data_IF_901118680230
#
_entry.id   IF_901118680230
#
_cell.length_a   1.000
_cell.length_b   1.000
_cell.length_c   1.000
_cell.angle_alpha   90.00
_cell.angle_beta   90.00
_cell.angle_gamma   90.00
#
_symmetry.space_group_name_H-M   'P 1'
#
loop_
_entity.id
_entity.type
_entity.pdbx_description
1 polymer ?
#
# COMPACT_ATOMS: atom_id res chain seq x y z
N UNK A 1 -1.12 -4.04 -12.26
CA UNK A 1 -1.46 -3.19 -11.25
C UNK A 1 -0.86 -3.24 -9.16
N UNK A 2 -1.70 -4.70 -9.39
CA UNK A 2 -1.51 -4.85 -7.61
C UNK A 2 -1.85 -4.33 -6.87
N UNK A 3 -2.78 -3.65 -6.89
CA UNK A 3 -3.62 -2.47 -6.18
C UNK A 3 -5.02 -3.14 -6.12
N UNK A 4 -5.52 -3.10 -4.50
CA UNK A 4 -6.63 -3.20 -4.13
C UNK A 4 -7.54 -2.68 -3.16
N UNK A 5 -8.88 -2.46 -3.33
CA UNK A 5 -9.61 -1.54 -1.95
C UNK A 5 -11.00 -2.12 -2.15
N UNK A 6 -12.26 -1.62 -2.19
CA UNK A 6 -13.17 -2.21 -1.66
C UNK A 6 -14.38 -1.80 -3.05
N UNK A 7 -15.16 -1.61 -2.90
CA UNK A 7 -16.00 -1.12 -4.12
C UNK A 7 -16.06 -0.41 -5.19
N UNK A 8 -15.99 -0.46 -6.27
CA UNK A 8 -16.43 -1.59 -6.93
C UNK A 8 -15.92 -2.67 -7.38
N UNK A 9 -16.41 -3.77 -8.15
CA UNK A 9 -15.58 -4.89 -8.46
C UNK A 9 -14.14 -4.31 -9.43
N UNK A 10 -13.28 -4.86 -9.62
CA UNK A 10 -11.64 -4.80 -9.65
C UNK A 10 -11.94 -4.03 -11.60
N UNK A 11 -12.47 -5.00 -11.91
CA UNK A 11 -12.55 -4.39 -14.09
C UNK A 11 -13.34 -3.33 -13.96
N UNK A 12 -13.97 -2.67 -13.05
CA UNK A 12 -14.39 -1.36 -13.27
C UNK A 12 -13.22 -0.21 -12.47
N UNK A 13 -12.71 -0.69 -11.21
CA UNK A 13 -11.47 0.29 -10.63
C UNK A 13 -10.56 0.17 -11.86
N UNK A 14 -10.22 -0.80 -12.81
CA UNK A 14 -9.22 -0.58 -13.93
C UNK A 14 -9.60 -0.04 -14.80
N UNK A 15 -10.73 0.12 -15.45
CA UNK A 15 -10.99 1.17 -16.09
C UNK A 15 -11.05 2.59 -16.08
N UNK A 16 -11.52 2.87 -14.83
CA UNK A 16 -11.44 4.12 -14.40
C UNK A 16 -10.05 4.72 -14.26
N UNK A 17 -8.87 4.20 -14.24
CA UNK A 17 -7.62 4.57 -13.76
C UNK A 17 -7.45 5.40 -15.45
N UNK A 18 -8.05 4.50 -16.19
CA UNK A 18 -7.71 5.32 -17.83
C UNK A 18 -7.99 7.34 -17.75
N UNK A 19 -9.15 7.11 -16.82
CA UNK A 19 -9.24 8.89 -16.86
C UNK A 19 -8.08 9.25 -15.99
N UNK A 20 -7.43 8.94 -15.48
CA UNK A 20 -5.94 9.66 -14.64
C UNK A 20 -4.73 9.22 -15.72
N UNK A 21 -4.39 8.21 -15.93
CA UNK A 21 -3.25 7.45 -16.92
C UNK A 21 -3.45 6.69 -17.96
N UNK A 22 -2.57 6.89 -18.71
CA UNK A 22 -2.14 5.76 -19.58
C UNK A 22 -2.01 4.52 -20.16
N UNK A 23 -2.12 3.12 -20.23
CA UNK A 23 -1.93 1.99 -19.92
C UNK A 23 -0.84 1.90 -21.30
N UNK A 24 0.27 1.20 -20.89
CA UNK A 24 1.45 0.91 -22.07
C UNK A 24 0.68 -0.08 -23.05
N UNK A 25 0.80 -0.42 -24.38
CA UNK A 25 0.64 -1.92 -25.35
C UNK A 25 1.30 -2.81 -24.38
N UNK A 26 1.93 -2.99 -24.35
CA UNK A 26 2.47 -3.93 -23.30
C UNK A 26 1.60 -4.96 -22.29
N UNK A 27 0.76 -3.82 -21.34
CA UNK A 27 0.22 -4.43 -20.62
C UNK A 27 -1.67 -4.51 -21.17
N UNK A 28 -1.42 -3.69 -22.26
CA UNK A 28 -3.04 -4.03 -23.09
C UNK A 28 -3.07 -5.18 -23.34
N UNK A 29 -2.19 -5.77 -23.74
CA UNK A 29 -1.65 -6.83 -24.57
C UNK A 29 -1.54 -8.28 -23.87
N UNK A 30 -1.32 -8.02 -22.60
CA UNK A 30 -0.84 -8.99 -21.68
C UNK A 30 0.09 -9.77 -21.78
N UNK A 31 1.17 -8.83 -22.08
CA UNK A 31 2.86 -8.97 -22.75
C UNK A 31 3.79 -8.15 -21.58
N UNK A 32 3.03 -7.79 -20.92
CA UNK A 32 4.14 -6.67 -19.91
C UNK A 32 4.93 -8.18 -18.92
N UNK A 33 5.99 -7.67 -19.16
CA UNK A 33 7.48 -8.38 -18.14
C UNK A 33 7.52 -8.19 -16.44
N UNK A 34 7.55 -8.76 -15.75
CA UNK A 34 7.63 -8.31 -14.17
C UNK A 34 8.36 -7.19 -13.77
N UNK A 35 8.39 -6.66 -13.03
CA UNK A 35 8.68 -5.08 -12.61
C UNK A 35 8.86 -4.27 -13.41
N UNK A 36 7.97 -4.56 -14.47
CA UNK A 36 8.07 -2.97 -15.34
C UNK A 36 6.39 -2.23 -15.59
N UNK A 37 6.79 -0.75 -15.47
CA UNK A 37 5.53 -0.29 -15.50
C UNK A 37 4.34 -0.68 -16.41
N UNK A 38 3.00 -0.44 -15.76
CA UNK A 38 1.71 -0.52 -16.80
C UNK A 38 1.46 0.54 -17.37
N UNK A 39 1.99 1.74 -17.15
CA UNK A 39 1.13 3.09 -17.43
C UNK A 39 2.73 3.83 -18.13
N UNK A 40 2.28 4.73 -19.02
CA UNK A 40 3.42 6.02 -19.10
C UNK A 40 3.10 7.19 -18.83
N UNK A 41 4.12 7.41 -18.84
CA UNK A 41 3.93 9.16 -18.19
C UNK A 41 4.24 10.00 -18.81
N UNK A 42 4.67 9.94 -20.21
CA UNK A 42 4.77 10.93 -20.97
C UNK A 42 3.41 12.03 -22.00
N UNK A 43 2.33 11.27 -21.35
CA UNK A 43 0.91 12.08 -21.54
C UNK A 43 0.27 12.18 -20.58
N UNK A 44 0.30 13.69 -19.79
CA UNK A 44 -0.44 13.78 -18.61
C UNK A 44 -1.76 14.79 -19.09
N UNK A 45 -1.55 15.34 -20.46
CA UNK A 45 -2.34 16.51 -20.53
C UNK A 45 -4.15 16.20 -20.70
N UNK A 46 -4.52 16.52 -20.43
CA UNK A 46 -5.98 16.35 -20.84
C UNK A 46 -6.62 15.00 -19.23
N UNK A 47 -6.01 14.99 -18.31
CA UNK A 47 -6.05 13.79 -17.80
C UNK A 47 -6.55 14.31 -16.02
N UNK A 48 -7.07 13.73 -15.56
CA UNK A 48 -7.79 13.99 -14.81
C UNK A 48 -6.61 14.16 -13.33
N UNK A 49 -6.78 15.16 -12.11
CA UNK A 49 -6.23 14.91 -10.86
C UNK A 49 -6.75 13.60 -9.94
N UNK A 50 -5.77 12.55 -9.37
CA UNK A 50 -6.08 12.08 -8.20
C UNK A 50 -7.11 13.18 -7.43
N UNK A 51 -8.20 12.70 -7.10
CA UNK A 51 -9.18 12.86 -5.87
C UNK A 51 -8.52 12.78 -4.44
N UNK A 52 -8.88 13.76 -3.53
CA UNK A 52 -7.91 13.77 -2.42
C UNK A 52 -8.99 13.11 -1.26
N UNK A 53 -10.46 12.72 -1.86
CA UNK A 53 -11.30 12.31 -0.57
C UNK A 53 -11.03 10.64 -0.36
N UNK A 54 -11.24 10.23 0.90
CA UNK A 54 -11.24 8.94 1.62
C UNK A 54 -12.26 7.59 1.37
N UNK A 55 -12.56 8.07 -0.29
CA UNK A 55 -13.43 6.93 -0.62
C UNK A 55 -13.17 5.69 -1.17
N UNK A 56 -13.66 4.44 -1.34
CA UNK A 56 -12.62 3.37 -1.95
C UNK A 56 -12.05 3.80 -3.04
N UNK A 57 -13.36 4.55 -3.83
CA UNK A 57 -12.94 4.80 -5.32
C UNK A 57 -11.23 5.64 -5.44
N UNK A 58 -11.58 6.88 -4.53
CA UNK A 58 -10.35 7.64 -4.21
C UNK A 58 -9.16 7.42 -4.04
N UNK A 59 -9.11 6.30 -2.98
CA UNK A 59 -8.04 5.93 -2.39
C UNK A 59 -7.55 4.47 -3.70
N UNK A 60 -8.21 4.13 -4.09
CA UNK A 60 -7.95 3.02 -5.10
C UNK A 60 -7.33 3.67 -6.57
N UNK A 61 -7.23 4.97 -6.81
CA UNK A 61 -6.96 6.08 -7.89
C UNK A 61 -5.58 6.15 -7.35
N UNK A 62 -5.50 7.21 -6.17
CA UNK A 62 -4.29 7.48 -5.84
C UNK A 62 -3.25 6.27 -5.60
N UNK A 63 -3.79 5.14 -4.61
CA UNK A 63 -2.81 4.09 -4.90
C UNK A 63 -2.30 3.45 -5.82
N UNK A 64 -3.08 3.62 -6.67
CA UNK A 64 -2.39 3.23 -7.93
C UNK A 64 -1.45 4.22 -9.05
N UNK A 65 -2.23 5.43 -9.18
CA UNK A 65 -1.32 6.13 -9.47
C UNK A 65 -0.11 6.56 -8.91
N UNK A 66 0.12 6.62 -8.01
CA UNK A 66 1.37 6.47 -7.05
C UNK A 66 2.45 6.05 -7.17
N UNK A 67 1.84 4.87 -6.92
CA UNK A 67 2.60 3.17 -7.44
C UNK A 67 2.87 2.96 -8.98
N UNK A 68 1.92 3.48 -9.85
CA UNK A 68 2.99 3.60 -11.09
C UNK A 68 3.81 4.78 -11.48
N UNK A 69 4.08 5.81 -10.70
CA UNK A 69 4.70 6.82 -10.52
C UNK A 69 6.08 6.30 -9.87
N UNK A 70 6.31 5.85 -9.06
CA UNK A 70 7.35 5.40 -7.98
C UNK A 70 8.26 4.94 -8.47
N UNK A 71 9.50 4.95 -8.30
CA UNK A 71 10.87 4.16 -8.69
C UNK A 71 10.73 2.75 -8.44
N UNK A 72 10.79 1.23 -9.78
CA UNK A 72 10.84 0.57 -8.83
C UNK A 72 12.22 0.59 -8.01
N UNK A 73 12.06 -0.42 -6.53
CA UNK A 73 13.00 -0.34 -5.55
C UNK A 73 13.83 -1.29 -5.94
N UNK A 74 15.39 -0.69 -5.75
CA UNK A 74 16.57 -2.11 -5.81
C UNK A 74 16.85 -2.45 -4.32
N UNK A 75 16.06 -2.39 -3.44
CA UNK A 75 16.21 -3.40 -2.20
C UNK A 75 15.07 -3.64 -1.44
N UNK A 76 15.19 -4.36 -0.23
CA UNK A 76 14.16 -4.70 0.51
C UNK A 76 13.87 -3.19 1.50
N UNK A 77 14.42 -2.82 1.87
CA UNK A 77 14.25 -1.93 2.61
C UNK A 77 13.70 -0.38 1.85
N UNK A 78 14.40 -0.16 1.14
CA UNK A 78 13.58 0.51 -0.34
C UNK A 78 11.90 0.67 -0.44
N UNK A 79 11.97 -1.11 -0.75
CA UNK A 79 10.85 -1.27 -0.85
C UNK A 79 9.42 -0.92 -0.11
N UNK A 80 10.17 -1.66 1.65
CA UNK A 80 9.05 -1.02 2.50
C UNK A 80 9.08 0.36 2.76
N UNK A 81 9.96 1.00 2.78
CA UNK A 81 10.06 2.65 2.86
C UNK A 81 8.83 2.95 1.73
N UNK A 82 9.24 2.91 0.44
CA UNK A 82 8.41 3.11 -0.58
C UNK A 82 7.20 2.66 -0.44
N UNK A 83 6.38 1.45 0.40
CA UNK A 83 5.18 0.98 0.66
C UNK A 83 4.74 1.70 1.92
N UNK A 84 5.66 1.94 2.60
CA UNK A 84 4.28 2.86 3.76
C UNK A 84 4.33 4.27 3.36
N UNK A 85 5.09 4.72 2.38
CA UNK A 85 4.47 6.27 1.90
C UNK A 85 3.42 6.24 0.87
N UNK A 86 3.45 5.37 0.10
CA UNK A 86 2.38 5.03 -0.61
C UNK A 86 1.18 4.57 0.05
N UNK A 87 1.18 3.55 1.05
CA UNK A 87 -0.10 3.38 2.20
C UNK A 87 -0.34 4.80 2.90
N UNK A 88 0.90 6.06 3.25
CA UNK A 88 0.42 7.09 3.80
C UNK A 88 -0.78 7.80 3.25
N UNK A 89 -0.59 7.84 1.69
CA UNK A 89 -1.77 8.79 0.78
C UNK A 89 -3.43 8.26 1.15
N UNK A 90 -3.25 7.18 1.37
CA UNK A 90 -4.33 6.36 1.76
C UNK A 90 -5.04 6.09 2.73
N UNK A 91 -3.96 6.40 4.09
CA UNK A 91 -4.76 6.53 5.54
C UNK A 91 -5.19 7.33 6.04
N UNK A 92 -6.50 7.05 6.79
CA UNK A 92 -7.43 7.86 6.94
C UNK A 92 -7.40 8.31 8.31
N UNK A 93 -7.25 9.44 8.52
CA UNK A 93 -7.29 9.61 10.26
C UNK A 93 -8.12 9.33 10.44
N UNK A 94 -8.04 9.67 12.11
CA UNK A 94 -9.18 9.59 13.23
C UNK A 94 -9.50 10.97 13.22
N UNK A 95 -11.24 10.61 12.80
CA UNK A 95 -12.07 11.94 13.19
C UNK A 95 -13.24 11.61 14.08
N UNK A 96 -13.13 12.09 15.47
CA UNK A 96 -14.29 11.61 16.25
C UNK A 96 -15.30 12.76 15.65
N UNK A 97 -15.77 13.53 15.58
CA UNK A 97 -16.68 14.48 14.75
C UNK A 97 -17.52 14.18 13.14
N UNK A 98 -16.04 13.56 12.65
CA UNK A 98 -17.09 13.46 10.83
C UNK A 98 -16.76 12.40 10.21
N UNK A 99 -15.79 11.34 10.67
CA UNK A 99 -15.88 10.06 10.59
C UNK A 99 -15.23 8.65 11.47
N UNK A 100 -16.52 7.90 12.00
CA UNK A 100 -16.38 6.86 12.83
C UNK A 100 -14.93 6.11 12.10
N UNK A 101 -15.07 5.61 11.46
CA UNK A 101 -14.23 4.75 10.56
C UNK A 101 -12.63 4.94 9.74
N UNK A 102 -11.69 4.74 10.48
CA UNK A 102 -10.09 5.45 10.34
C UNK A 102 -9.15 4.40 10.22
N UNK A 103 -8.38 4.49 9.52
CA UNK A 103 -6.81 3.51 9.40
C UNK A 103 -6.13 3.21 10.68
N UNK A 104 -6.52 1.51 11.46
CA UNK A 104 -6.17 0.98 12.80
C UNK A 104 -4.99 0.53 12.74
N UNK A 105 -4.51 0.27 11.57
CA UNK A 105 -2.90 -0.05 11.30
C UNK A 105 -2.55 -0.02 9.97
N UNK A 106 -1.34 -0.15 9.43
CA UNK A 106 -0.83 -0.42 8.04
C UNK A 106 0.42 -1.55 8.23
N UNK A 107 0.29 -2.26 7.35
CA UNK A 107 1.15 -4.14 7.20
C UNK A 107 1.95 -4.05 5.97
N UNK A 108 2.59 -5.08 5.67
CA UNK A 108 3.39 -5.45 4.79
C UNK A 108 3.93 -6.84 4.93
N UNK A 109 3.80 -7.73 3.71
CA UNK A 109 4.98 -8.80 4.04
C UNK A 109 5.99 -9.55 2.72
N UNK A 110 7.25 -9.93 3.35
CA UNK A 110 8.05 -10.18 1.78
C UNK A 110 7.61 -11.73 2.28
N UNK A 111 7.63 -12.14 0.97
CA UNK A 111 7.32 -13.38 1.09
C UNK A 111 8.77 -14.27 0.93
N UNK A 112 9.82 -13.85 0.20
CA UNK A 112 11.14 -14.16 0.53
C UNK A 112 11.50 -14.64 2.04
N UNK A 113 11.14 -14.15 2.85
CA UNK A 113 12.02 -14.06 4.19
C UNK A 113 11.09 -14.50 5.20
N UNK A 114 9.62 -14.21 4.65
CA UNK A 114 8.32 -14.39 5.53
C UNK A 114 8.58 -13.73 6.54
N UNK A 115 8.31 -12.60 6.26
CA UNK A 115 8.64 -11.35 7.44
C UNK A 115 7.32 -10.82 7.22
N UNK A 116 6.62 -10.49 8.19
CA UNK A 116 5.47 -9.34 8.33
C UNK A 116 5.58 -8.38 9.18
N UNK A 117 5.47 -7.12 8.67
CA UNK A 117 5.94 -5.96 9.27
C UNK A 117 4.25 -5.34 9.79
N UNK A 118 4.46 -4.38 10.91
CA UNK A 118 3.05 -3.89 11.31
C UNK A 118 3.44 -2.77 11.65
N UNK A 119 2.27 -2.04 11.48
CA UNK A 119 1.81 -0.50 12.61
C UNK A 119 1.22 -0.29 12.55
N UNK A 120 0.50 -0.08 14.07
CA UNK A 120 -0.66 0.45 14.42
C UNK A 120 -0.98 1.75 14.53
N UNK A 121 -1.77 2.67 14.91
CA UNK A 121 -2.28 3.86 14.47
C UNK A 121 -1.14 5.09 15.28
N UNK A 122 -1.60 4.84 16.06
CA UNK A 122 -0.66 5.39 17.40
C UNK A 122 0.98 5.16 17.57
N UNK A 123 1.59 4.27 16.67
CA UNK A 123 3.02 4.18 16.85
C UNK A 123 4.08 4.86 15.84
N UNK A 124 4.86 5.29 16.28
CA UNK A 124 5.38 5.73 15.33
C UNK A 124 6.42 4.98 14.27
N UNK A 125 6.74 3.64 14.88
CA UNK A 125 8.06 2.62 14.72
C UNK A 125 7.34 1.45 13.92
N UNK A 126 7.82 0.75 13.35
CA UNK A 126 7.32 -0.51 12.31
C UNK A 126 7.97 -1.29 13.70
N UNK A 127 6.82 -2.21 13.92
CA UNK A 127 6.98 -3.97 14.10
C UNK A 127 7.35 -4.95 12.94
N UNK A 128 8.20 -6.45 13.33
CA UNK A 128 8.05 -6.90 12.76
C UNK A 128 7.80 -8.45 13.39
N UNK A 129 7.24 -9.28 12.59
CA UNK A 129 7.49 -11.00 13.22
C UNK A 129 7.98 -11.63 11.71
N UNK A 130 8.72 -12.37 12.25
CA UNK A 130 9.68 -13.39 10.96
C UNK A 130 9.03 -14.93 11.11
N UNK A 131 8.88 -15.55 10.24
CA UNK A 131 7.44 -17.11 10.78
C UNK A 131 8.77 -17.84 10.12
N UNK A 132 9.61 -18.46 11.34
CA UNK A 132 10.76 -19.10 10.71
C UNK A 132 10.20 -20.79 11.17
N UNK A 133 10.86 -21.76 11.21
CA UNK A 133 10.76 -23.45 10.52
C UNK A 133 9.68 -24.00 12.18
N UNK A 134 10.64 -23.06 13.34
CA UNK A 134 9.85 -23.54 14.42
C UNK A 134 8.83 -23.39 14.36
N UNK A 135 8.49 -21.73 14.16
CA UNK A 135 7.01 -21.27 14.49
C UNK A 135 6.16 -22.33 13.71
N UNK A 136 6.54 -22.56 12.49
CA UNK A 136 5.72 -23.31 11.82
C UNK A 136 4.81 -25.03 12.14
N UNK A 137 5.89 -25.42 12.93
CA UNK A 137 5.85 -26.45 13.41
C UNK A 137 4.95 -26.75 15.16
N UNK A 138 4.65 -25.77 15.58
CA UNK A 138 3.53 -25.26 17.18
C UNK A 138 2.28 -25.87 16.76
N UNK A 139 1.97 -27.11 17.26
CA UNK A 139 0.15 -27.07 17.89
C UNK A 139 -0.67 -26.18 18.18
N UNK A 140 -0.10 -24.93 18.69
CA UNK A 140 -0.64 -23.52 19.27
C UNK A 140 -0.19 -22.39 18.60
N UNK A 141 -1.03 -21.62 18.46
CA UNK A 141 -0.70 -19.94 17.94
C UNK A 141 -0.22 -19.63 19.08
N UNK A 142 0.97 -18.83 18.62
CA UNK A 142 1.66 -18.06 19.11
C UNK A 142 1.61 -16.47 18.95
N UNK A 143 0.81 -15.91 19.96
CA UNK A 143 0.33 -14.19 19.77
C UNK A 143 1.38 -13.73 19.99
N UNK A 144 1.82 -12.29 19.57
CA UNK A 144 2.77 -11.85 19.53
C UNK A 144 2.28 -9.86 19.65
N UNK A 145 2.00 -9.46 21.08
CA UNK A 145 1.02 -8.45 21.40
C UNK A 145 2.23 -7.09 21.36
N UNK A 146 1.66 -5.85 21.07
CA UNK A 146 2.72 -5.18 20.91
C UNK A 146 1.52 -3.78 21.28
N UNK A 147 2.20 -2.82 21.74
CA UNK A 147 1.85 -1.59 22.39
C UNK A 147 1.47 -0.63 21.41
N UNK A 148 0.39 -0.19 21.20
CA UNK A 148 -0.46 0.99 20.32
C UNK A 148 -0.03 2.38 21.18
N UNK A 149 1.03 2.61 21.29
CA UNK A 149 1.28 3.78 21.50
C UNK A 149 2.53 4.69 20.84
N UNK A 150 2.46 6.24 20.78
CA UNK A 150 3.48 7.03 20.24
C UNK A 150 5.04 6.61 21.19
N UNK A 151 5.90 6.25 20.78
CA UNK A 151 7.09 5.79 21.51
C UNK A 151 8.52 6.42 20.60
N UNK A 152 8.38 7.78 20.54
CA UNK A 152 9.68 8.35 19.53
C UNK A 152 10.88 7.97 19.97
N UNK A 153 11.91 8.09 19.29
CA UNK A 153 13.63 7.78 19.58
C UNK A 153 14.02 9.23 20.20
N UNK A 154 14.14 9.06 21.65
CA UNK A 154 14.68 10.00 22.60
C UNK A 154 16.23 10.28 22.24
N UNK A 155 16.75 11.54 21.82
CA UNK A 155 17.77 11.65 21.59
C UNK A 155 19.03 12.15 22.56
N UNK A 156 18.54 12.74 23.89
CA UNK A 156 19.00 13.27 25.06
C UNK A 156 17.69 13.06 25.95
#
# INVERSE_FOLDING_TARGET
LGIMTNMPKFDHQLERLQDYLDFTPDFLNGTLAPNTFHVTTGKLSGKKTPPGAYTPKGRYVRAAYMKELADQPASKDEALATTWHLLDSVTVPKSKAHRPTFSVYRAATVAEDRTYYFQSYHQAQVTSVKLTDDLLKRATPLVFDTADVWAPVKLN
#
